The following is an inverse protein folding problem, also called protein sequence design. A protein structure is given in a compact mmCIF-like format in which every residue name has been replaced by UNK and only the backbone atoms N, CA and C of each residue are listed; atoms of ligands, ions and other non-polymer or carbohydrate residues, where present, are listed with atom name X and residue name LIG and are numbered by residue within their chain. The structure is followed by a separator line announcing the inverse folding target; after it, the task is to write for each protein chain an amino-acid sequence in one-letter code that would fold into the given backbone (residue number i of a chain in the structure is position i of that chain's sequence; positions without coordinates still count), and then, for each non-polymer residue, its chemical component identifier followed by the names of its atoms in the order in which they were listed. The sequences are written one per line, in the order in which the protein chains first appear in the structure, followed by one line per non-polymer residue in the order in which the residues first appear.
data_IF_018489129838
#
_entry.id   IF_018489129838
#
_cell.length_a   1.000
_cell.length_b   1.000
_cell.length_c   1.000
_cell.angle_alpha   90.00
_cell.angle_beta   90.00
_cell.angle_gamma   90.00
#
_symmetry.space_group_name_H-M   'P 1'
#
loop_
_entity.id
_entity.type
_entity.pdbx_description
1 polymer ?
#
# COMPACT_ATOMS: atom_id res chain seq x y z
N UNK A 1 11.48 -1.05 -1.75
CA UNK A 1 12.38 -1.02 -2.08
C UNK A 1 12.90 0.68 -1.44
N UNK A 2 14.50 0.61 -1.34
CA UNK A 2 14.83 2.05 -1.03
C UNK A 2 15.81 2.44 -2.26
N UNK A 3 14.87 3.48 -3.24
CA UNK A 3 15.51 4.27 -3.95
C UNK A 3 16.85 4.90 -3.73
N UNK A 4 16.50 5.44 -2.80
CA UNK A 4 18.15 5.96 -2.13
C UNK A 4 19.29 5.01 -2.36
N UNK A 5 19.00 3.70 -2.01
CA UNK A 5 20.15 2.73 -2.78
C UNK A 5 20.60 2.74 -3.85
N UNK A 6 19.58 2.50 -4.99
CA UNK A 6 19.88 2.09 -6.10
C UNK A 6 20.42 3.74 -6.86
N UNK A 7 19.38 4.53 -6.04
CA UNK A 7 20.69 6.18 -7.03
C UNK A 7 22.31 5.94 -6.56
N UNK A 8 22.35 5.81 -5.19
CA UNK A 8 23.56 5.57 -4.66
C UNK A 8 24.70 4.59 -5.61
N UNK A 9 23.87 3.52 -5.60
CA UNK A 9 24.68 2.51 -6.95
C UNK A 9 24.96 2.81 -8.00
N UNK A 10 24.03 3.76 -8.96
CA UNK A 10 24.04 4.20 -9.84
C UNK A 10 24.76 5.70 -9.96
N UNK A 11 25.32 6.14 -8.83
CA UNK A 11 26.28 7.66 -9.54
C UNK A 11 27.67 6.37 -8.92
N UNK A 12 27.49 5.34 -8.00
CA UNK A 12 28.86 5.27 -7.98
C UNK A 12 29.30 4.36 -9.55
N UNK A 13 28.71 3.72 -10.26
CA UNK A 13 28.92 3.21 -11.57
C UNK A 13 29.59 4.37 -12.42
N UNK A 14 28.53 5.26 -12.35
CA UNK A 14 28.53 7.05 -12.96
C UNK A 14 30.04 7.36 -13.18
N UNK A 15 30.08 7.57 -11.95
CA UNK A 15 31.53 7.96 -11.28
C UNK A 15 32.82 7.13 -11.93
N UNK A 16 32.81 5.73 -11.24
CA UNK A 16 33.68 5.04 -12.16
C UNK A 16 33.81 4.96 -13.38
N UNK A 17 32.61 5.19 -14.43
CA UNK A 17 32.84 5.07 -15.68
C UNK A 17 33.46 6.70 -15.90
N UNK A 18 33.41 7.91 -15.20
CA UNK A 18 33.77 9.03 -15.34
C UNK A 18 35.31 9.14 -15.69
N UNK A 19 35.48 8.16 -14.08
CA UNK A 19 37.11 8.44 -13.93
C UNK A 19 37.69 8.02 -14.42
N UNK A 20 37.47 6.53 -14.98
CA UNK A 20 37.96 5.30 -15.89
C UNK A 20 38.34 5.65 -17.54
N UNK A 21 37.09 6.56 -17.66
CA UNK A 21 36.86 7.02 -19.33
C UNK A 21 36.56 5.65 -20.41
N UNK A 22 35.94 4.55 -19.56
CA UNK A 22 35.82 3.43 -20.35
C UNK A 22 34.84 2.50 -19.60
N UNK A 23 33.98 2.08 -20.14
CA UNK A 23 33.40 0.72 -19.01
C UNK A 23 33.76 -0.30 -18.75
N UNK A 24 34.32 -0.63 -17.89
CA UNK A 24 35.04 -1.72 -17.08
C UNK A 24 34.05 -2.73 -17.01
N UNK A 25 34.44 -4.26 -17.52
CA UNK A 25 33.61 -5.35 -17.30
C UNK A 25 33.03 -5.28 -15.69
N UNK A 26 33.66 -4.95 -14.84
CA UNK A 26 33.00 -4.78 -13.64
C UNK A 26 32.03 -3.56 -13.53
N UNK A 27 31.88 -2.63 -13.78
CA UNK A 27 30.74 -1.50 -14.25
C UNK A 27 29.44 -2.28 -14.73
N UNK A 28 30.28 -3.03 -15.85
CA UNK A 28 28.79 -3.76 -16.27
C UNK A 28 28.14 -5.05 -15.76
N UNK A 29 28.56 -5.66 -15.15
CA UNK A 29 28.29 -6.76 -14.39
C UNK A 29 27.50 -5.89 -12.67
N UNK A 30 27.88 -5.12 -12.77
CA UNK A 30 27.19 -4.32 -11.60
C UNK A 30 25.84 -3.79 -11.73
N UNK A 31 25.99 -3.19 -13.42
CA UNK A 31 24.57 -2.58 -13.97
C UNK A 31 23.69 -4.10 -14.15
N UNK A 32 24.20 -5.02 -14.39
CA UNK A 32 23.48 -6.06 -14.87
C UNK A 32 22.98 -6.30 -13.74
N UNK A 33 23.40 -6.64 -12.54
CA UNK A 33 22.89 -7.17 -11.28
C UNK A 33 22.20 -6.38 -10.61
N UNK A 34 22.39 -5.16 -10.91
CA UNK A 34 21.17 -3.63 -10.33
C UNK A 34 19.64 -3.99 -11.07
N UNK A 35 20.22 -4.06 -12.53
CA UNK A 35 18.66 -4.54 -13.29
C UNK A 35 17.87 -6.07 -13.20
N UNK A 36 18.43 -7.05 -12.66
CA UNK A 36 18.11 -8.11 -12.26
C UNK A 36 17.70 -8.07 -10.89
N UNK A 37 18.17 -7.45 -9.93
CA UNK A 37 17.65 -7.13 -8.52
C UNK A 37 16.05 -6.29 -8.69
N UNK A 38 16.28 -5.11 -9.36
CA UNK A 38 15.31 -4.15 -10.10
C UNK A 38 13.55 -5.13 -10.47
N UNK A 39 14.55 -6.22 -11.31
CA UNK A 39 13.15 -7.09 -12.53
C UNK A 39 13.00 -7.85 -10.96
N UNK A 40 13.83 -8.46 -10.29
CA UNK A 40 13.04 -9.88 -9.40
C UNK A 40 12.35 -8.92 -8.48
N UNK A 41 11.84 -7.75 -8.21
CA UNK A 41 11.50 -6.47 -7.11
C UNK A 41 9.93 -6.71 -8.02
N UNK A 42 10.16 -6.07 -9.10
CA UNK A 42 9.24 -5.75 -9.78
C UNK A 42 7.96 -7.00 -10.03
N UNK A 43 8.83 -7.91 -10.74
CA UNK A 43 7.88 -9.32 -10.26
C UNK A 43 7.66 -9.69 -9.26
N UNK A 44 8.14 -9.74 -8.14
CA UNK A 44 7.37 -9.82 -6.85
C UNK A 44 6.20 -9.14 -6.29
N UNK A 45 6.38 -7.23 -6.55
CA UNK A 45 5.50 -6.48 -6.46
C UNK A 45 4.06 -6.73 -7.36
N UNK A 46 4.16 -7.25 -8.68
CA UNK A 46 3.37 -7.56 -9.82
C UNK A 46 2.28 -8.62 -8.93
N UNK A 47 3.55 -10.02 -8.54
CA UNK A 47 2.75 -10.79 -7.92
C UNK A 47 2.17 -10.76 -6.76
N UNK A 48 2.19 -10.10 -5.89
CA UNK A 48 1.65 -9.53 -4.76
C UNK A 48 0.56 -8.18 -5.08
N UNK A 49 0.55 -7.83 -5.85
CA UNK A 49 -0.97 -6.96 -6.50
C UNK A 49 -1.90 -7.93 -7.32
N UNK A 50 -1.29 -8.95 -7.97
CA UNK A 50 -2.57 -9.84 -8.24
C UNK A 50 -2.97 -10.91 -7.39
N UNK A 51 -2.25 -11.08 -5.84
CA UNK A 51 -3.01 -11.91 -4.82
C UNK A 51 -3.97 -10.60 -4.08
N UNK A 52 -3.54 -9.47 -4.44
CA UNK A 52 -4.28 -8.71 -3.72
C UNK A 52 -5.65 -8.35 -4.73
N UNK A 53 -5.82 -8.23 -5.67
CA UNK A 53 -6.79 -8.58 -6.34
C UNK A 53 -7.89 -9.92 -6.63
N UNK A 54 -7.20 -10.65 -6.38
CA UNK A 54 -7.94 -11.95 -6.82
C UNK A 54 -8.51 -12.38 -5.25
N UNK A 55 -8.39 -11.66 -4.08
CA UNK A 55 -8.74 -11.90 -3.03
C UNK A 55 -10.29 -11.09 -3.18
N UNK A 56 -11.38 -12.04 -3.06
CA UNK A 56 -12.97 -10.83 -3.55
C UNK A 56 -13.04 -9.91 -2.50
N UNK A 57 -13.02 -8.29 -3.15
CA UNK A 57 -13.89 -7.27 -2.09
C UNK A 57 -14.82 -8.05 -0.99
N UNK A 58 -15.09 -8.74 -0.26
CA UNK A 58 -16.57 -8.84 0.12
C UNK A 58 -16.25 -7.99 1.24
N UNK A 59 -17.35 -7.20 1.44
CA UNK A 59 -17.01 -6.19 2.00
C UNK A 59 -16.97 -6.08 3.27
N UNK A 60 -15.94 -5.68 4.08
CA UNK A 60 -15.64 -6.09 5.53
C UNK A 60 -17.04 -5.22 5.99
N UNK A 61 -17.88 -5.91 6.82
CA UNK A 61 -18.82 -5.74 7.52
C UNK A 61 -17.86 -4.55 8.63
N UNK A 62 -18.13 -3.37 8.55
CA UNK A 62 -17.54 -2.47 9.38
C UNK A 62 -18.46 -2.49 10.07
N UNK A 63 -18.79 -3.57 11.33
CA UNK A 63 -19.00 -3.44 12.76
C UNK A 63 -18.96 -1.73 13.23
N UNK A 64 -19.66 -1.15 12.75
CA UNK A 64 -19.33 0.69 12.55
C UNK A 64 -20.01 0.67 14.50
N UNK A 65 -20.12 -0.64 15.49
CA UNK A 65 -20.03 -0.17 16.47
C UNK A 65 -19.55 0.75 17.31
N UNK A 66 -18.87 1.88 16.53
CA UNK A 66 -18.36 3.61 17.14
C UNK A 66 -19.57 3.51 18.07
N UNK A 67 -19.40 3.58 19.10
CA UNK A 67 -20.20 4.84 20.20
C UNK A 67 -21.03 5.54 19.30
N UNK A 68 -22.26 5.56 19.97
CA UNK A 68 -23.20 6.88 19.31
C UNK A 68 -22.69 7.67 19.66
N UNK A 69 -22.55 9.20 18.98
CA UNK A 69 -22.29 10.14 19.05
C UNK A 69 -23.52 10.88 19.90
N UNK A 70 -22.82 12.10 21.44
CA UNK A 70 -24.24 12.37 21.76
C UNK A 70 -25.35 12.95 21.53
N UNK A 71 -25.27 13.52 19.93
CA UNK A 71 -26.21 13.93 19.63
C UNK A 71 -27.58 12.72 19.12
N UNK A 72 -26.53 11.67 18.52
CA UNK A 72 -27.04 10.78 17.94
C UNK A 72 -28.13 9.83 19.21
N UNK A 73 -27.43 10.10 20.58
CA UNK A 73 -28.14 9.35 21.90
C UNK A 73 -29.03 10.51 22.43
N UNK A 74 -29.07 11.70 22.29
CA UNK A 74 -30.20 12.47 22.13
C UNK A 74 -31.79 12.34 21.92
N UNK A 75 -31.00 11.95 20.18
CA UNK A 75 -32.29 11.59 19.81
C UNK A 75 -32.63 10.54 19.20
N UNK A 76 -32.03 9.46 20.05
CA UNK A 76 -32.79 8.16 20.30
C UNK A 76 -34.12 8.72 21.84
N UNK A 77 -32.67 9.07 22.80
CA UNK A 77 -33.69 9.31 23.61
C UNK A 77 -35.04 10.44 23.81
N UNK A 78 -35.15 11.10 22.74
CA UNK A 78 -36.34 11.88 22.61
C UNK A 78 -37.12 11.12 21.80
N UNK A 79 -36.49 10.31 20.93
CA UNK A 79 -37.69 9.33 19.98
C UNK A 79 -38.50 7.90 21.38
N UNK A 80 -37.48 7.65 22.20
CA UNK A 80 -37.89 6.43 23.15
C UNK A 80 -38.86 7.61 23.97
N UNK A 81 -38.34 8.99 24.81
CA UNK A 81 -40.20 9.33 25.41
C UNK A 81 -40.87 9.85 24.79
N UNK A 82 -40.80 10.43 23.60
CA UNK A 82 -42.09 10.41 22.50
C UNK A 82 -42.71 9.78 22.18
N UNK A 83 -42.22 8.49 22.69
CA UNK A 83 -43.13 6.94 21.97
C UNK A 83 -43.24 6.43 20.31
N UNK A 84 -42.33 7.41 20.20
CA UNK A 84 -42.52 6.85 18.48
C UNK A 84 -41.44 5.75 17.92
N UNK A 85 -40.90 5.02 18.66
CA UNK A 85 -40.06 3.95 18.40
C UNK A 85 -40.67 2.65 18.25
N UNK A 86 -42.10 2.56 18.74
CA UNK A 86 -43.20 1.24 18.71
C UNK A 86 -44.28 1.12 18.91
N UNK A 87 -44.61 1.43 17.32
CA UNK A 87 -46.20 0.60 17.41
C UNK A 87 -46.45 0.21 15.54
N UNK A 88 -46.88 -1.27 15.77
CA UNK A 88 -46.68 -1.86 14.10
C UNK A 88 -45.67 -2.42 13.49
N UNK A 89 -45.49 -3.58 14.14
CA UNK A 89 -45.43 -4.87 13.42
C UNK A 89 -46.37 -5.76 13.94
N UNK A 90 -47.21 -6.00 13.30
CA UNK A 90 -48.19 -7.46 13.61
C UNK A 90 -48.92 -7.98 12.15
#
# INVERSE_FOLDING_TARGET
MNIKKVTKKLSSVRDSIRDNGEVTAQDEQALKDLVNETISIAKRDLKNLRAGMDMPQMPIPHNDNLPLTTEQRFRLSLMEKTGTGSFEIH
#
